data_IF_790209283301
#
_entry.id   IF_790209283301
#
_cell.length_a   1.000
_cell.length_b   1.000
_cell.length_c   1.000
_cell.angle_alpha   90.00
_cell.angle_beta   90.00
_cell.angle_gamma   90.00
#
_symmetry.space_group_name_H-M   'P 1'
#
loop_
_entity.id
_entity.type
_entity.pdbx_description
1 polymer ?
#
# COMPACT_ATOMS: atom_id res chain seq x y z
N UNK A 1 -21.24 23.18 -2.31
CA UNK A 1 -20.35 22.20 -1.45
C UNK A 1 -19.09 22.19 -1.30
N UNK A 2 -18.37 22.80 -0.61
CA UNK A 2 -16.95 22.32 -0.52
C UNK A 2 -16.59 20.61 -0.99
N UNK A 3 -15.64 20.21 -1.73
CA UNK A 3 -15.91 18.51 -1.59
C UNK A 3 -14.94 18.03 0.02
N UNK A 4 -15.19 17.26 0.82
CA UNK A 4 -14.59 17.14 1.91
C UNK A 4 -12.89 17.01 1.77
N UNK A 5 -12.26 17.77 2.68
CA UNK A 5 -10.85 16.90 2.13
C UNK A 5 -10.27 15.45 2.45
N UNK A 6 -10.12 14.76 1.48
CA UNK A 6 -9.64 13.38 1.50
C UNK A 6 -8.01 13.65 2.25
N UNK A 7 -7.67 12.70 3.09
CA UNK A 7 -6.41 12.54 3.70
C UNK A 7 -5.80 11.32 3.51
N UNK A 8 -4.57 10.81 3.43
CA UNK A 8 -3.72 9.66 2.86
C UNK A 8 -2.88 9.76 3.88
N UNK A 9 -2.60 8.34 4.47
CA UNK A 9 -1.32 8.06 5.28
C UNK A 9 -0.82 6.72 5.14
N UNK A 10 0.90 7.19 4.94
CA UNK A 10 1.43 6.14 4.55
C UNK A 10 2.50 5.35 5.45
N UNK A 11 2.52 4.27 6.07
CA UNK A 11 3.83 3.91 7.32
C UNK A 11 3.90 2.60 6.75
N UNK A 12 5.12 2.97 6.50
CA UNK A 12 6.11 1.16 6.46
C UNK A 12 6.28 0.82 8.04
N UNK A 13 5.56 -0.03 8.52
CA UNK A 13 5.74 -0.47 9.77
C UNK A 13 6.96 -1.13 10.74
N UNK A 14 7.73 -1.92 9.59
CA UNK A 14 9.23 -2.70 9.66
C UNK A 14 8.63 -3.75 10.96
N UNK A 15 7.44 -4.23 10.68
CA UNK A 15 7.17 -5.35 11.87
C UNK A 15 6.10 -4.56 12.68
N UNK A 16 4.95 -5.22 13.22
CA UNK A 16 3.79 -4.43 13.47
C UNK A 16 3.91 -5.30 14.68
N UNK A 17 3.40 -4.65 16.10
CA UNK A 17 3.01 -4.67 17.37
C UNK A 17 1.86 -3.93 17.91
N UNK A 18 1.91 -4.79 19.19
CA UNK A 18 0.40 -3.45 19.94
C UNK A 18 1.40 -2.35 20.07
N UNK A 19 2.32 -2.45 20.25
CA UNK A 19 3.13 -1.10 20.86
C UNK A 19 3.14 0.14 19.45
N UNK A 20 3.26 -0.63 18.69
CA UNK A 20 3.47 0.10 16.75
C UNK A 20 1.95 0.49 16.85
N UNK A 21 0.90 -0.13 16.83
CA UNK A 21 -0.73 -0.15 16.16
C UNK A 21 -1.11 1.46 17.16
N UNK A 22 -0.12 1.31 18.74
CA UNK A 22 -1.08 2.87 19.20
C UNK A 22 -0.42 3.51 18.88
N UNK A 23 1.02 4.01 18.75
CA UNK A 23 1.77 5.42 17.71
C UNK A 23 0.98 5.12 16.23
N UNK A 24 0.68 4.28 15.64
CA UNK A 24 -0.02 4.61 14.28
C UNK A 24 -1.38 5.23 14.88
N UNK A 25 -1.87 4.55 16.05
CA UNK A 25 -3.15 5.69 16.07
C UNK A 25 -3.11 6.23 16.60
N UNK A 26 -2.65 7.08 17.52
CA UNK A 26 -1.77 8.53 17.86
C UNK A 26 -1.31 9.42 16.65
N UNK A 27 -0.65 8.43 15.96
CA UNK A 27 -0.25 9.57 14.17
C UNK A 27 -1.57 9.94 13.73
N UNK A 28 -2.19 8.72 13.10
CA UNK A 28 -3.27 9.00 12.82
C UNK A 28 -4.72 9.90 13.06
N UNK A 29 -4.46 10.02 14.61
CA UNK A 29 -5.52 11.18 14.93
C UNK A 29 -4.76 12.54 14.72
N UNK A 30 -3.53 12.83 14.81
CA UNK A 30 -2.91 14.13 14.57
C UNK A 30 -3.14 14.50 13.51
N UNK A 31 -2.84 13.25 12.22
CA UNK A 31 -3.01 14.29 11.11
C UNK A 31 -4.40 13.97 10.32
N UNK A 32 -5.67 13.68 11.39
CA UNK A 32 -6.84 13.52 10.78
C UNK A 32 -6.97 12.56 9.86
N UNK A 33 -6.11 11.33 9.78
CA UNK A 33 -5.99 10.56 8.12
C UNK A 33 -6.82 9.88 8.13
N UNK A 34 -8.27 9.63 6.85
CA UNK A 34 -8.93 8.75 6.63
C UNK A 34 -8.29 7.81 6.00
N UNK A 35 -7.80 7.53 5.29
CA UNK A 35 -7.19 6.64 4.89
C UNK A 35 -5.68 6.31 4.98
N UNK A 36 -5.21 4.57 5.72
CA UNK A 36 -3.87 4.71 5.82
C UNK A 36 -3.38 3.51 5.22
N UNK A 37 -2.37 3.22 4.81
CA UNK A 37 -2.00 2.27 3.86
C UNK A 37 -0.61 1.78 4.88
N UNK A 38 -0.20 0.68 5.24
CA UNK A 38 0.76 0.16 6.37
C UNK A 38 1.51 -0.87 5.09
N UNK A 39 2.70 -0.64 5.53
CA UNK A 39 3.58 -2.01 4.52
C UNK A 39 4.21 -2.55 5.65
N UNK A 40 4.92 -3.79 5.50
CA UNK A 40 5.97 -4.34 6.27
C UNK A 40 5.32 -5.16 7.51
N UNK A 41 4.09 -5.20 7.78
CA UNK A 41 3.62 -5.81 9.03
C UNK A 41 3.98 -7.17 9.53
N UNK A 42 4.47 -7.93 8.51
CA UNK A 42 5.38 -8.87 8.84
C UNK A 42 4.43 -10.26 9.42
N UNK A 43 2.99 -10.27 9.73
CA UNK A 43 1.97 -10.93 10.09
C UNK A 43 1.64 -12.01 8.84
N UNK A 44 1.68 -13.35 9.13
CA UNK A 44 1.20 -14.37 8.33
C UNK A 44 -0.26 -14.81 8.35
N UNK A 45 -0.66 -14.40 9.75
CA UNK A 45 -1.92 -16.03 9.94
C UNK A 45 -3.03 -15.63 9.37
N UNK A 46 -3.53 -16.46 9.97
CA UNK A 46 -5.08 -16.71 9.80
C UNK A 46 -5.59 -15.13 10.63
N UNK A 47 -5.16 -14.93 12.05
CA UNK A 47 -5.38 -14.80 13.04
C UNK A 47 -4.36 -12.70 12.91
N UNK A 48 -4.43 -12.63 11.41
CA UNK A 48 -3.84 -10.99 11.01
C UNK A 48 -4.55 -9.76 11.33
N UNK A 49 -5.83 -11.15 10.15
CA UNK A 49 -7.25 -9.90 10.43
C UNK A 49 -7.67 -9.74 11.93
N UNK A 50 -7.51 -10.04 12.68
CA UNK A 50 -8.27 -10.15 13.78
C UNK A 50 -7.37 -9.07 14.75
N UNK A 51 -5.50 -9.45 14.72
CA UNK A 51 -5.20 -7.80 14.86
C UNK A 51 -5.40 -6.54 14.21
N UNK A 52 -5.58 -6.65 13.20
CA UNK A 52 -6.05 -5.59 13.10
C UNK A 52 -7.31 -4.79 13.13
N UNK A 53 -8.11 -5.48 13.37
CA UNK A 53 -9.67 -5.12 13.62
C UNK A 53 -9.40 -5.17 15.61
N UNK A 54 -9.04 -5.43 16.10
CA UNK A 54 -9.06 -5.38 17.36
C UNK A 54 -8.21 -3.81 18.22
N UNK A 55 -7.15 -3.54 16.87
CA UNK A 55 -6.17 -2.64 17.22
C UNK A 55 -6.62 -1.51 16.32
N UNK A 56 -7.54 -1.80 15.24
CA UNK A 56 -7.73 0.05 14.98
C UNK A 56 -9.56 -0.47 14.60
N UNK A 57 -9.96 -0.38 15.93
CA UNK A 57 -11.50 -0.59 15.51
C UNK A 57 -12.77 0.83 15.37
N UNK A 58 -11.75 1.64 14.75
CA UNK A 58 -12.42 3.28 14.91
C UNK A 58 -12.60 2.98 12.48
N UNK A 59 -11.81 1.57 12.53
CA UNK A 59 -11.69 1.95 10.93
C UNK A 59 -12.01 0.73 10.18
N UNK A 60 -12.52 0.06 8.81
CA UNK A 60 -12.32 -0.78 8.01
C UNK A 60 -10.86 -0.94 8.03
N UNK A 61 -10.92 -2.72 7.72
CA UNK A 61 -9.17 -2.96 7.45
C UNK A 61 -9.36 -4.16 6.53
N UNK A 62 -8.20 -4.16 5.49
CA UNK A 62 -8.12 -4.98 4.76
C UNK A 62 -6.96 -5.31 4.82
N UNK A 63 -6.46 -6.75 4.75
CA UNK A 63 -4.98 -7.42 5.23
C UNK A 63 -4.78 -8.17 3.82
N UNK A 64 -3.25 -7.83 3.60
CA UNK A 64 -2.78 -8.81 2.72
C UNK A 64 -1.43 -9.49 3.76
N UNK A 65 -1.53 -10.84 3.93
CA UNK A 65 -0.32 -11.41 4.63
C UNK A 65 0.54 -11.29 4.42
N UNK A 66 1.76 -11.02 5.05
CA UNK A 66 3.12 -11.30 4.96
C UNK A 66 3.40 -12.60 4.38
N UNK A 67 4.61 -13.01 3.09
CA UNK A 67 4.42 -13.84 2.16
C UNK A 67 5.86 -14.45 3.23
N UNK A 68 6.43 -15.71 2.87
CA UNK A 68 7.49 -16.78 3.10
C UNK A 68 7.43 -17.49 2.00
N UNK A 69 8.90 -17.47 1.38
CA UNK A 69 9.22 -18.27 0.46
C UNK A 69 8.94 -19.92 0.86
N UNK A 70 8.39 -20.48 -0.30
CA UNK A 70 7.95 -22.15 -0.31
C UNK A 70 9.81 -22.80 0.34
N UNK A 71 9.46 -23.90 1.22
CA UNK A 71 10.61 -24.63 1.74
C UNK A 71 11.47 -23.63 2.62
N UNK A 72 11.36 -22.21 3.07
CA UNK A 72 11.82 -21.91 3.95
C UNK A 72 10.88 -21.75 5.86
N UNK A 73 11.22 -22.62 6.53
CA UNK A 73 10.67 -23.35 7.83
C UNK A 73 11.42 -21.84 9.17
N UNK A 74 12.00 -21.41 8.70
CA UNK A 74 12.68 -20.15 9.49
C UNK A 74 13.02 -18.86 8.63
N UNK A 75 13.54 -17.80 9.69
CA UNK A 75 13.64 -16.30 9.53
C UNK A 75 12.02 -15.49 9.13
N UNK A 76 12.35 -14.32 8.93
CA UNK A 76 11.40 -13.43 9.21
C UNK A 76 10.35 -13.59 7.74
N UNK A 77 9.30 -13.71 7.87
CA UNK A 77 8.42 -12.79 6.61
C UNK A 77 8.29 -11.70 6.07
N UNK A 78 8.12 -11.81 4.68
CA UNK A 78 8.26 -10.37 3.85
C UNK A 78 7.21 -9.74 3.77
N UNK A 79 7.47 -8.13 3.79
CA UNK A 79 5.76 -7.50 3.58
C UNK A 79 5.01 -7.81 4.22
N UNK A 80 3.86 -7.53 3.69
CA UNK A 80 2.63 -7.67 4.41
C UNK A 80 1.59 -6.77 4.23
N UNK A 81 0.81 -6.07 4.17
CA UNK A 81 0.13 -5.31 3.71
C UNK A 81 -1.45 -5.26 4.53
N UNK A 82 -2.17 -3.48 5.05
CA UNK A 82 -2.73 -3.26 5.46
C UNK A 82 -3.01 -1.84 4.78
N UNK A 83 -4.81 -2.13 4.17
CA UNK A 83 -5.12 -0.26 4.27
C UNK A 83 -6.36 -0.53 5.74
N UNK A 84 -6.34 0.40 6.16
CA UNK A 84 -7.29 0.84 7.10
C UNK A 84 -8.30 1.99 6.48
N UNK A 85 -9.27 2.05 6.30
CA UNK A 85 -10.58 3.13 6.14
C UNK A 85 -11.66 4.03 6.95
N UNK A 86 -11.20 4.66 7.52
CA UNK A 86 -12.04 5.70 8.48
C UNK A 86 -13.39 5.13 8.12
N UNK A 87 -14.12 4.44 9.55
CA UNK A 87 -15.98 4.26 9.49
C UNK A 87 -16.71 6.14 9.85
N UNK A 88 -15.80 6.82 9.77
CA UNK A 88 -16.21 8.21 10.33
C UNK A 88 -16.47 8.41 8.88
N UNK A 89 -16.29 8.52 7.63
CA UNK A 89 -16.22 8.77 6.18
C UNK A 89 -17.13 7.89 5.63
N UNK A 90 -17.97 8.47 4.58
CA UNK A 90 -19.34 7.73 3.74
C UNK A 90 -18.49 7.83 2.37
N UNK A 91 -18.04 6.78 2.45
CA UNK A 91 -17.59 5.93 1.27
C UNK A 91 -17.11 4.47 1.35
N UNK A 92 -17.81 3.64 0.01
CA UNK A 92 -17.94 2.17 0.07
C UNK A 92 -16.23 1.59 -0.46
N UNK A 93 -15.52 0.79 0.16
CA UNK A 93 -14.36 0.56 -0.49
C UNK A 93 -14.88 -0.98 -1.76
N UNK A 94 -14.65 -0.87 -2.32
CA UNK A 94 -14.46 -2.19 -2.86
C UNK A 94 -13.31 -2.79 -3.17
N UNK A 95 -12.62 -3.70 -2.71
CA UNK A 95 -11.47 -4.54 -2.67
C UNK A 95 -11.45 -4.89 -4.35
N UNK A 96 -10.00 -4.57 -5.44
CA UNK A 96 -9.52 -5.68 -6.64
C UNK A 96 -8.94 -6.20 -5.75
N UNK A 97 -8.40 -7.29 -6.40
CA UNK A 97 -8.06 -8.68 -6.29
C UNK A 97 -6.75 -8.43 -6.95
N UNK A 98 -5.75 -8.75 -6.24
CA UNK A 98 -4.40 -8.80 -6.51
C UNK A 98 -3.19 -10.13 -6.37
N UNK A 99 -2.45 -10.26 -7.41
CA UNK A 99 -1.90 -11.89 -7.37
C UNK A 99 -0.30 -11.79 -6.58
N UNK A 100 0.28 -10.23 -6.59
CA UNK A 100 1.20 -10.67 -5.76
C UNK A 100 1.15 -10.14 -4.47
N UNK A 101 1.48 -10.33 -3.16
CA UNK A 101 1.68 -9.74 -1.76
C UNK A 101 2.28 -8.72 -1.31
N UNK A 102 2.70 -8.31 -2.78
CA UNK A 102 3.44 -6.87 -2.69
C UNK A 102 2.30 -5.56 -2.77
N UNK A 103 1.23 -5.93 -3.48
CA UNK A 103 0.69 -4.91 -3.74
C UNK A 103 -1.17 -5.03 -3.38
N UNK A 104 -1.95 -4.21 -3.08
CA UNK A 104 -3.21 -4.01 -2.64
C UNK A 104 -3.83 -2.76 -3.14
N UNK A 105 -4.89 -3.05 -3.55
CA UNK A 105 -6.13 -2.45 -4.68
C UNK A 105 -6.99 -2.50 -3.99
N UNK A 106 -7.67 -1.04 -4.18
CA UNK A 106 -9.31 -0.83 -3.97
C UNK A 106 -9.82 0.61 -4.63
N UNK A 107 -11.09 0.33 -5.01
CA UNK A 107 -11.82 1.90 -5.24
C UNK A 107 -12.25 1.98 -3.72
N UNK A 108 -12.45 3.24 -3.76
CA UNK A 108 -12.97 4.42 -3.09
C UNK A 108 -14.12 4.85 -3.53
N UNK A 109 -15.78 4.30 -3.56
CA UNK A 109 -16.46 5.15 -3.83
C UNK A 109 -16.94 6.42 -3.26
N UNK A 110 -17.25 7.82 -3.31
CA UNK A 110 -17.94 8.77 -2.72
C UNK A 110 -18.68 9.23 -3.66
N UNK A 111 -19.91 10.34 -3.07
CA UNK A 111 -20.90 11.02 -4.14
C UNK A 111 -20.92 10.67 -5.57
N UNK A 112 -19.64 11.35 -5.61
CA UNK A 112 -19.62 12.51 -6.92
C UNK A 112 -17.66 12.14 -7.64
N UNK A 113 -16.99 11.17 -6.61
CA UNK A 113 -15.84 10.43 -6.63
C UNK A 113 -15.23 9.03 -6.70
N UNK A 114 -14.89 8.88 -7.65
CA UNK A 114 -13.87 7.13 -7.42
C UNK A 114 -12.83 7.63 -7.35
N UNK A 115 -11.89 6.75 -6.20
CA UNK A 115 -10.73 7.41 -6.18
C UNK A 115 -9.77 5.56 -6.14
N UNK A 116 -9.17 5.32 -7.08
CA UNK A 116 -8.23 4.08 -7.00
C UNK A 116 -7.22 4.35 -5.89
N UNK A 117 -7.21 3.40 -4.80
CA UNK A 117 -6.05 3.67 -3.64
C UNK A 117 -5.53 2.42 -4.03
N UNK A 118 -3.83 2.76 -4.20
CA UNK A 118 -3.40 1.56 -4.41
C UNK A 118 -2.01 1.69 -3.44
N UNK A 119 -2.44 0.42 -2.45
CA UNK A 119 -1.10 0.60 -1.52
C UNK A 119 0.03 -0.65 -1.88
N UNK A 120 1.00 0.28 -2.13
CA UNK A 120 2.34 -0.77 -2.55
C UNK A 120 3.67 -0.81 -1.29
N UNK A 121 4.56 -2.36 -1.88
CA UNK A 121 5.51 -2.30 -1.05
C UNK A 121 6.54 -2.82 -2.33
N UNK A 122 7.31 -2.16 -3.18
CA UNK A 122 8.42 -2.44 -4.18
C UNK A 122 9.42 -2.83 -3.66
N UNK A 123 10.19 -3.44 -4.18
CA UNK A 123 11.44 -4.39 -3.77
C UNK A 123 12.19 -3.52 -3.49
N UNK A 124 14.00 -4.00 -3.27
CA UNK A 124 14.35 -2.52 -2.45
C UNK A 124 15.40 -2.24 -3.68
N UNK A 125 15.77 -0.94 -4.30
CA UNK A 125 16.72 -0.57 -4.87
C UNK A 125 18.03 -1.67 -4.03
N UNK A 126 18.36 -2.44 -4.94
CA UNK A 126 19.84 -3.19 -4.80
C UNK A 126 20.78 -2.06 -5.05
N UNK A 127 22.01 -1.59 -4.13
CA UNK A 127 22.39 -0.81 -4.40
C UNK A 127 23.79 -0.98 -5.38
N UNK A 128 23.92 -2.28 -5.83
CA UNK A 128 24.81 -3.10 -6.91
C UNK A 128 24.43 -2.91 -8.31
N UNK A 129 25.64 -3.32 -9.38
CA UNK A 129 24.94 -3.04 -10.50
C UNK A 129 24.42 -3.98 -10.89
N UNK A 130 23.98 -5.38 -10.36
CA UNK A 130 23.47 -6.73 -9.70
C UNK A 130 21.32 -6.36 -10.10
N UNK A 131 21.12 -4.99 -10.56
CA UNK A 131 19.45 -4.83 -10.64
C UNK A 131 18.73 -6.33 -11.32
N UNK A 132 18.21 -6.65 -10.37
CA UNK A 132 17.13 -7.92 -11.40
C UNK A 132 15.62 -6.83 -11.58
N UNK A 133 15.88 -6.40 -12.80
CA UNK A 133 14.42 -5.61 -12.55
C UNK A 133 12.96 -6.47 -12.73
N UNK A 134 13.13 -7.75 -12.86
CA UNK A 134 12.16 -8.77 -13.43
C UNK A 134 11.11 -8.78 -12.10
N UNK A 135 11.34 -8.42 -10.85
CA UNK A 135 10.64 -8.48 -9.61
C UNK A 135 9.63 -7.10 -9.73
N UNK A 136 10.55 -5.85 -10.04
CA UNK A 136 10.05 -4.73 -9.95
C UNK A 136 9.30 -4.66 -11.07
N UNK A 137 9.46 -5.21 -11.88
CA UNK A 137 8.46 -5.10 -12.93
C UNK A 137 7.27 -5.63 -13.33
N UNK A 138 7.24 -6.74 -12.72
CA UNK A 138 6.25 -7.64 -12.59
C UNK A 138 5.04 -6.66 -11.36
N UNK A 139 5.30 -5.99 -10.58
CA UNK A 139 4.70 -5.93 -9.79
C UNK A 139 3.97 -4.10 -10.45
N UNK A 140 4.80 -3.64 -11.31
CA UNK A 140 4.36 -2.21 -12.10
C UNK A 140 3.17 -2.85 -13.07
N UNK A 141 4.02 -3.92 -13.87
CA UNK A 141 2.76 -4.40 -15.14
C UNK A 141 1.13 -5.20 -14.01
N UNK A 142 1.60 -5.06 -12.74
CA UNK A 142 -0.19 -5.63 -12.32
C UNK A 142 -0.48 -4.15 -11.70
N UNK A 143 0.10 -3.28 -11.33
CA UNK A 143 -0.51 -2.27 -10.88
C UNK A 143 -1.16 -1.43 -12.05
N UNK A 144 -0.49 -1.76 -13.78
CA UNK A 144 -1.08 -0.83 -14.63
C UNK A 144 -2.62 -2.17 -15.08
N UNK A 145 -2.43 -3.28 -14.64
CA UNK A 145 -3.75 -4.36 -14.93
C UNK A 145 -4.84 -3.75 -14.00
N UNK A 146 -3.85 -2.91 -12.78
CA UNK A 146 -5.11 -2.74 -11.95
C UNK A 146 -5.76 -1.59 -12.30
N UNK A 147 -5.21 -0.26 -12.98
CA UNK A 147 -5.29 1.04 -13.08
C UNK A 147 -6.00 0.61 -14.36
N UNK A 148 -5.86 -0.76 -15.38
CA UNK A 148 -6.94 -0.60 -16.36
C UNK A 148 -7.94 -1.38 -16.56
N UNK A 149 -8.38 -2.31 -15.57
CA UNK A 149 -9.89 -2.98 -15.43
C UNK A 149 -10.53 -2.11 -13.99
N UNK A 150 -9.87 -1.15 -13.26
CA UNK A 150 -10.70 -0.29 -12.23
C UNK A 150 -11.59 0.96 -13.06
N UNK A 151 -12.60 0.92 -12.58
CA UNK A 151 -13.14 2.16 -12.72
C UNK A 151 -13.05 3.19 -11.82
N UNK A 152 -12.53 4.32 -12.04
CA UNK A 152 -11.87 5.70 -11.01
C UNK A 152 -11.62 6.95 -11.85
N UNK A 153 -12.07 8.05 -11.39
CA UNK A 153 -11.86 9.15 -12.04
C UNK A 153 -10.55 10.08 -10.90
N UNK A 154 -9.43 9.81 -10.48
CA UNK A 154 -8.53 9.90 -9.84
C UNK A 154 -7.70 8.62 -9.29
N UNK A 155 -6.26 8.87 -8.94
CA UNK A 155 -5.36 7.44 -8.35
C UNK A 155 -4.43 7.99 -7.86
N UNK A 156 -4.46 6.96 -6.26
CA UNK A 156 -3.40 7.43 -5.28
C UNK A 156 -2.60 6.33 -5.19
N UNK A 157 -1.77 6.66 -5.66
CA UNK A 157 -0.25 5.18 -5.43
C UNK A 157 0.13 5.93 -4.34
N UNK A 158 0.75 4.64 -3.09
CA UNK A 158 0.99 5.31 -2.22
C UNK A 158 1.84 3.69 -1.42
N UNK A 159 2.87 4.10 -0.59
CA UNK A 159 3.68 2.50 -0.13
C UNK A 159 4.72 3.00 0.38
N UNK A 160 5.92 2.13 0.71
CA UNK A 160 7.03 2.01 0.74
C UNK A 160 7.39 1.32 -0.94
N UNK A 161 7.78 2.65 -1.72
CA UNK A 161 8.44 2.22 -3.01
C UNK A 161 9.95 2.32 -3.03
N UNK A 162 10.72 1.98 -2.11
CA UNK A 162 11.88 1.32 -1.95
C UNK A 162 12.64 2.47 -3.03
N UNK A 163 12.25 3.92 -3.47
CA UNK A 163 12.85 4.53 -4.61
C UNK A 163 13.69 6.04 -3.83
N UNK A 164 14.79 6.08 -4.62
CA UNK A 164 15.44 7.43 -4.32
C UNK A 164 15.06 7.73 -5.74
N UNK A 165 14.57 9.18 -5.89
CA UNK A 165 13.84 9.73 -6.59
C UNK A 165 15.31 10.57 -7.25
N UNK A 166 15.93 11.46 -6.17
CA UNK A 166 17.37 11.92 -6.75
C UNK A 166 18.77 10.96 -6.90
N UNK A 167 18.36 9.58 -6.83
CA UNK A 167 19.20 9.22 -7.39
C UNK A 167 19.14 8.69 -8.64
N UNK A 168 20.50 8.22 -9.47
CA UNK A 168 20.80 7.99 -11.02
C UNK A 168 21.09 6.41 -10.79
N UNK A 169 19.79 5.52 -11.33
CA UNK A 169 20.07 3.84 -11.13
C UNK A 169 18.85 3.40 -11.92
N UNK A 170 19.55 2.04 -12.58
CA UNK A 170 18.58 1.19 -12.90
C UNK A 170 17.17 1.39 -12.57
N UNK A 171 16.42 1.66 -11.41
CA UNK A 171 15.29 1.10 -10.59
C UNK A 171 14.76 3.13 -10.41
N UNK A 172 15.66 3.64 -10.42
CA UNK A 172 15.06 5.06 -10.54
C UNK A 172 14.58 5.17 -12.10
N UNK A 173 15.06 4.57 -12.96
CA UNK A 173 15.22 5.09 -14.53
C UNK A 173 13.61 4.43 -14.82
N UNK A 174 13.56 2.78 -14.36
CA UNK A 174 12.12 2.18 -14.32
C UNK A 174 11.00 3.20 -14.16
N UNK A 175 11.17 3.31 -12.92
CA UNK A 175 10.41 4.03 -11.91
C UNK A 175 9.78 5.61 -12.63
N UNK A 176 10.68 6.14 -13.10
CA UNK A 176 10.46 7.18 -13.72
C UNK A 176 9.74 7.29 -14.99
N UNK A 177 9.78 6.16 -15.92
CA UNK A 177 9.44 5.71 -17.11
C UNK A 177 7.93 5.16 -16.79
N UNK A 178 7.96 4.45 -15.59
CA UNK A 178 6.80 3.92 -15.17
C UNK A 178 5.59 5.20 -14.96
N UNK A 179 6.29 6.07 -14.00
CA UNK A 179 4.77 7.42 -13.70
C UNK A 179 4.50 7.97 -14.71
N UNK A 180 5.53 8.42 -15.41
CA UNK A 180 5.59 9.19 -17.01
C UNK A 180 4.60 8.12 -17.51
N UNK A 181 4.31 6.84 -18.33
CA UNK A 181 3.65 6.69 -18.95
C UNK A 181 2.16 6.13 -18.55
N UNK A 182 1.84 6.21 -16.84
CA UNK A 182 0.84 5.95 -15.99
C UNK A 182 0.04 7.51 -15.86
N UNK A 183 1.11 8.36 -15.84
CA UNK A 183 0.15 9.82 -15.71
C UNK A 183 0.50 10.34 -14.25
N UNK A 184 1.26 9.25 -13.37
CA UNK A 184 1.25 9.80 -11.98
C UNK A 184 2.34 10.69 -11.68
N UNK A 185 2.07 11.47 -10.63
CA UNK A 185 3.26 13.10 -10.11
C UNK A 185 3.03 12.60 -8.80
N UNK A 186 4.22 12.99 -8.67
CA UNK A 186 5.01 13.08 -7.02
C UNK A 186 4.26 14.33 -6.76
N UNK A 187 3.26 14.17 -5.31
CA UNK A 187 3.06 15.04 -4.28
C UNK A 187 4.29 15.50 -2.99
#
# INVERSE_FOLDING_TARGET
MASPLVTFLSYNSTGMNTIKAVWIRDLVKVTNSHFVGIQEHFKRTKTVDKFFRDQFDDYNTYVVPAHRDQGQDSGRAKGGLAALSSKQIDVQCKRIMTKTYRLQAQTLHFPNLRILWINVYLPTDPQTQNFNAEELLSVLREIEDVMDIAEYDDCVLQGDLNWDMLRQSGFSTVMKNFCQRVGLVSL
#
